data_IF_518943468016
#
_entry.id   IF_518943468016
#
_cell.length_a   1.000
_cell.length_b   1.000
_cell.length_c   1.000
_cell.angle_alpha   90.00
_cell.angle_beta   90.00
_cell.angle_gamma   90.00
#
_symmetry.space_group_name_H-M   'P 1'
#
loop_
_entity.id
_entity.type
_entity.pdbx_description
1 polymer ?
#
# COMPACT_ATOMS: atom_id res chain seq x y z
N UNK A 1 23.81 3.08 -9.50
CA UNK A 1 22.30 2.33 -9.15
C UNK A 1 21.62 2.25 -9.43
N UNK A 2 20.68 2.56 -10.40
CA UNK A 2 19.29 2.85 -10.31
C UNK A 2 18.31 2.19 -8.76
N UNK A 3 17.48 3.47 -8.78
CA UNK A 3 16.82 3.03 -7.38
C UNK A 3 16.13 1.83 -7.77
N UNK A 4 15.06 2.07 -8.62
CA UNK A 4 14.63 1.20 -9.02
C UNK A 4 12.98 1.91 -8.20
N UNK A 5 11.88 1.24 -8.94
CA UNK A 5 10.63 1.71 -8.73
C UNK A 5 10.24 1.39 -7.08
N UNK A 6 9.68 2.03 -5.99
CA UNK A 6 8.69 1.57 -5.14
C UNK A 6 6.90 1.41 -5.28
N UNK A 7 6.63 0.22 -4.77
CA UNK A 7 5.38 0.29 -4.70
C UNK A 7 4.84 0.20 -3.40
N UNK A 8 3.60 0.50 -3.32
CA UNK A 8 2.62 1.06 -1.77
C UNK A 8 1.39 0.28 -2.18
N UNK A 9 0.94 -0.44 -0.97
CA UNK A 9 0.03 -1.22 -1.07
C UNK A 9 -0.73 -0.79 0.27
N UNK A 10 -2.22 -0.57 -0.34
CA UNK A 10 -3.42 -0.03 1.01
C UNK A 10 -4.03 -1.77 1.36
N UNK A 11 -3.27 -2.34 2.12
CA UNK A 11 -4.26 -3.35 2.25
C UNK A 11 -5.63 -3.20 2.96
N UNK A 12 -6.83 -4.63 2.21
CA UNK A 12 -8.07 -4.55 2.76
C UNK A 12 -8.47 -6.15 2.62
N UNK A 13 -9.62 -6.30 3.47
CA UNK A 13 -9.68 -7.61 3.09
C UNK A 13 -10.51 -8.19 1.86
N UNK A 14 -11.01 -6.63 1.56
CA UNK A 14 -11.78 -7.10 -0.23
C UNK A 14 -10.64 -6.63 -1.34
N UNK A 15 -10.18 -5.77 -1.12
CA UNK A 15 -9.35 -5.00 -2.60
C UNK A 15 -8.38 -4.41 -1.64
N UNK A 16 -6.99 -4.88 -2.19
CA UNK A 16 -5.62 -3.89 -2.14
C UNK A 16 -5.09 -2.64 -2.85
N UNK A 17 -5.29 -1.53 -2.51
CA UNK A 17 -5.25 -0.31 -3.67
C UNK A 17 -3.45 -0.46 -3.83
N UNK A 18 -3.13 -0.04 -5.36
CA UNK A 18 -1.48 -0.17 -5.65
C UNK A 18 -1.36 1.13 -6.00
N UNK A 19 -0.56 1.31 -5.44
CA UNK A 19 0.36 2.61 -6.17
C UNK A 19 1.87 2.26 -6.43
N UNK A 20 2.31 2.74 -7.93
CA UNK A 20 3.78 2.77 -7.91
C UNK A 20 4.70 3.74 -8.33
N UNK A 21 5.59 4.18 -7.78
CA UNK A 21 6.50 5.51 -8.45
C UNK A 21 6.84 4.87 -9.89
N UNK A 22 7.41 6.40 -10.56
CA UNK A 22 8.72 6.08 -11.47
C UNK A 22 10.01 5.58 -11.24
N UNK A 23 10.89 4.77 -12.11
CA UNK A 23 12.02 4.30 -11.47
C UNK A 23 13.23 5.21 -10.93
N UNK A 24 12.85 6.81 -11.29
CA UNK A 24 13.60 7.65 -10.09
C UNK A 24 13.16 8.40 -9.12
N UNK A 25 11.74 7.64 -8.83
CA UNK A 25 11.05 7.88 -7.30
C UNK A 25 10.74 9.16 -7.26
N UNK A 26 10.48 9.77 -8.58
CA UNK A 26 9.97 11.47 -8.31
C UNK A 26 8.45 11.79 -8.15
N UNK A 27 7.74 10.78 -8.29
CA UNK A 27 6.24 10.73 -8.41
C UNK A 27 5.74 9.16 -8.14
N UNK A 28 4.95 9.45 -7.20
CA UNK A 28 3.53 8.26 -6.83
C UNK A 28 2.77 8.48 -7.36
N UNK A 29 1.90 7.11 -8.19
CA UNK A 29 0.60 7.44 -9.02
C UNK A 29 -0.33 6.14 -8.55
N UNK A 30 -1.74 6.08 -8.70
CA UNK A 30 -2.24 5.27 -8.20
C UNK A 30 -1.86 4.07 -9.51
N UNK A 31 -2.04 2.37 -9.44
CA UNK A 31 -1.80 1.82 -10.18
C UNK A 31 -3.06 0.74 -10.54
N UNK A 32 -3.92 1.05 -9.47
CA UNK A 32 -5.21 0.16 -9.92
C UNK A 32 -5.65 -0.52 -8.42
N UNK A 33 -6.07 -1.76 -8.30
CA UNK A 33 -6.57 -2.15 -7.74
C UNK A 33 -7.10 -3.92 -7.71
N UNK A 34 -6.14 -4.79 -6.80
CA UNK A 34 -6.26 -6.31 -6.64
C UNK A 34 -7.50 -6.57 -5.99
N UNK A 35 -8.48 -6.79 -6.71
CA UNK A 35 -9.72 -7.73 -5.74
C UNK A 35 -9.00 -9.18 -5.13
N UNK A 36 -9.40 -9.51 -3.98
CA UNK A 36 -9.10 -10.72 -2.96
C UNK A 36 -10.61 -11.61 -3.38
N UNK A 37 -10.21 -12.59 -3.46
CA UNK A 37 -10.91 -13.84 -3.58
C UNK A 37 -12.32 -13.42 -2.49
N UNK A 38 -13.57 -13.47 -2.94
CA UNK A 38 -14.56 -13.20 -1.68
C UNK A 38 -14.75 -14.35 -0.31
N UNK A 39 -14.05 -15.25 -0.64
CA UNK A 39 -14.44 -16.30 0.52
C UNK A 39 -13.50 -17.15 0.63
N UNK A 40 -13.06 -17.85 1.90
CA UNK A 40 -11.99 -18.47 2.46
C UNK A 40 -10.61 -18.08 2.13
N UNK A 41 -10.23 -16.68 1.81
CA UNK A 41 -8.59 -16.61 1.56
C UNK A 41 -8.68 -16.52 3.55
N UNK A 42 -7.04 -16.88 3.73
CA UNK A 42 -7.27 -16.46 5.10
C UNK A 42 -6.62 -14.74 5.31
N UNK A 43 -6.68 -14.54 6.55
CA UNK A 43 -6.27 -13.08 6.72
C UNK A 43 -5.15 -13.11 6.62
N UNK A 44 -4.98 -12.00 5.63
CA UNK A 44 -3.17 -11.73 5.58
C UNK A 44 -2.82 -12.59 4.31
N UNK A 45 -3.29 -13.38 3.54
CA UNK A 45 -3.05 -13.73 2.43
C UNK A 45 -3.11 -13.31 0.99
N UNK A 46 -2.02 -13.27 0.64
CA UNK A 46 -1.10 -12.75 -0.63
C UNK A 46 -2.36 -13.38 -1.73
N UNK A 47 -3.02 -12.32 -2.57
CA UNK A 47 -3.46 -13.20 -3.47
C UNK A 47 -2.84 -13.08 -4.55
N UNK A 48 -2.48 -14.37 -5.49
CA UNK A 48 -2.00 -14.58 -6.57
C UNK A 48 -1.32 -13.51 -7.82
N UNK A 49 -2.92 -12.63 -8.22
CA UNK A 49 -2.85 -11.27 -8.94
C UNK A 49 -1.94 -10.57 -8.82
N UNK A 50 -1.85 -10.22 -7.42
CA UNK A 50 -0.50 -9.17 -6.53
C UNK A 50 0.87 -10.16 -6.39
N UNK A 51 1.06 -10.92 -6.37
CA UNK A 51 2.52 -11.53 -6.92
C UNK A 51 2.75 -11.71 -8.18
N UNK A 52 2.38 -11.51 -9.04
CA UNK A 52 2.10 -11.28 -10.62
C UNK A 52 2.66 -10.33 -10.82
N UNK A 53 2.00 -9.06 -10.18
CA UNK A 53 2.04 -8.19 -10.82
C UNK A 53 3.51 -7.66 -9.85
N UNK A 54 3.71 -7.49 -9.00
CA UNK A 54 4.93 -7.47 -7.80
C UNK A 54 6.20 -7.88 -8.84
N UNK A 55 6.19 -8.92 -9.82
CA UNK A 55 6.82 -9.90 -10.39
C UNK A 55 7.09 -8.80 -11.95
N UNK A 56 6.06 -8.08 -12.20
CA UNK A 56 5.70 -7.65 -13.22
C UNK A 56 6.62 -6.36 -13.32
N UNK A 57 6.32 -5.82 -12.14
CA UNK A 57 6.82 -4.12 -12.10
C UNK A 57 8.36 -4.45 -11.27
N UNK A 58 8.49 -5.45 -10.96
CA UNK A 58 10.12 -5.26 -10.31
C UNK A 58 10.29 -4.61 -9.69
N UNK A 59 9.52 -4.30 -8.44
CA UNK A 59 10.29 -2.77 -7.23
C UNK A 59 11.17 -3.05 -6.29
N UNK A 60 12.26 -2.18 -5.85
CA UNK A 60 12.87 -2.50 -4.93
C UNK A 60 12.64 -2.57 -3.67
N UNK A 61 11.50 -2.15 -3.29
CA UNK A 61 10.70 -2.43 -2.39
C UNK A 61 9.42 -1.68 -2.53
N UNK A 62 8.25 -2.59 -1.22
CA UNK A 62 6.88 -2.31 -1.20
C UNK A 62 7.12 -2.27 0.43
N UNK A 63 6.09 -0.62 -0.05
CA UNK A 63 5.65 0.07 1.28
C UNK A 63 4.31 -0.62 1.63
N UNK A 64 4.06 -1.00 2.33
CA UNK A 64 2.86 -1.39 3.58
C UNK A 64 2.03 -0.63 4.49
N UNK A 65 1.14 0.06 4.09
CA UNK A 65 0.25 0.90 5.21
C UNK A 65 -0.46 0.02 6.43
N UNK A 66 -0.11 0.18 7.72
CA UNK A 66 -0.47 -0.81 8.71
C UNK A 66 -1.13 0.62 9.80
N UNK A 67 -2.66 0.06 9.39
CA UNK A 67 -3.48 0.91 9.97
C UNK A 67 -3.72 1.33 11.30
N UNK A 68 -2.53 1.72 12.65
CA UNK A 68 -2.90 1.68 13.73
C UNK A 68 -3.79 2.44 14.34
N UNK A 69 -4.78 2.60 15.78
CA UNK A 69 -5.26 2.62 16.05
C UNK A 69 -4.97 4.25 16.77
N UNK A 70 -5.84 5.67 16.66
CA UNK A 70 -5.42 6.67 16.79
C UNK A 70 -4.42 6.68 18.44
N UNK A 71 -4.70 5.85 19.16
CA UNK A 71 -3.77 5.95 20.26
C UNK A 71 -2.47 5.12 20.40
N UNK A 72 -2.23 4.80 18.93
CA UNK A 72 -1.15 4.05 18.85
C UNK A 72 -1.25 2.58 18.72
N UNK A 73 -2.20 1.88 19.17
CA UNK A 73 -2.07 0.10 19.51
C UNK A 73 -2.13 -0.08 18.33
N UNK A 74 -1.67 -1.15 17.90
CA UNK A 74 -2.09 -2.31 16.58
C UNK A 74 -3.42 -2.83 17.34
N UNK A 75 -4.11 -2.93 16.34
CA UNK A 75 -5.44 -3.78 16.37
C UNK A 75 -5.60 -4.79 15.46
N UNK A 76 -6.80 -5.57 15.34
CA UNK A 76 -6.88 -6.88 14.46
C UNK A 76 -6.41 -6.19 12.78
N UNK A 77 -6.33 -5.21 12.45
CA UNK A 77 -6.23 -5.20 11.13
C UNK A 77 -4.95 -4.63 11.59
N UNK A 78 -3.97 -3.85 11.80
CA UNK A 78 -2.74 -3.68 12.32
C UNK A 78 -2.13 -5.37 11.92
N UNK A 79 -2.51 -6.00 12.81
CA UNK A 79 -1.87 -7.43 13.12
C UNK A 79 -1.60 -8.45 11.51
N UNK A 80 -3.20 -7.86 10.94
CA UNK A 80 -3.52 -8.74 9.66
C UNK A 80 -2.72 -8.49 8.67
N UNK A 81 -2.75 -7.12 8.53
CA UNK A 81 -1.89 -6.30 7.42
C UNK A 81 -0.09 -6.16 7.58
N UNK A 82 0.45 -6.28 9.26
CA UNK A 82 1.75 -7.03 9.04
C UNK A 82 1.80 -8.36 8.93
N UNK A 83 1.06 -9.21 9.29
CA UNK A 83 1.19 -10.89 8.36
C UNK A 83 1.12 -11.15 7.50
N UNK A 84 -0.17 -10.02 6.38
CA UNK A 84 0.35 -10.24 4.86
C UNK A 84 1.53 -9.53 4.38
N UNK A 85 2.21 -8.36 5.25
CA UNK A 85 3.09 -7.79 4.64
C UNK A 85 4.69 -8.69 4.79
N UNK A 86 4.16 -9.89 5.79
CA UNK A 86 5.30 -10.66 6.17
C UNK A 86 5.33 -11.99 4.61
N UNK A 87 3.81 -11.98 4.66
CA UNK A 87 3.60 -13.41 3.17
C UNK A 87 4.13 -12.76 2.44
N UNK A 88 4.09 -11.54 2.07
CA UNK A 88 4.21 -10.97 0.38
C UNK A 88 5.38 -10.68 0.41
N UNK A 89 6.38 -10.72 1.32
CA UNK A 89 7.84 -10.60 1.07
C UNK A 89 8.28 -12.03 0.99
N UNK A 90 7.49 -13.23 1.94
CA UNK A 90 8.17 -14.73 1.74
C UNK A 90 7.95 -14.73 0.05
N UNK A 91 6.78 -14.59 -0.17
CA UNK A 91 6.24 -14.84 -2.03
C UNK A 91 7.01 -14.50 -2.76
N UNK A 92 7.20 -13.33 -2.88
CA UNK A 92 7.96 -12.85 -3.69
C UNK A 92 9.35 -12.40 -3.83
N UNK A 93 9.75 -11.99 -2.33
CA UNK A 93 11.12 -12.15 -2.38
C UNK A 93 11.71 -10.43 -2.47
N UNK A 94 10.85 -9.82 -2.21
CA UNK A 94 11.14 -7.95 -2.73
C UNK A 94 10.76 -7.98 -1.36
N UNK A 95 11.65 -6.52 -0.56
CA UNK A 95 11.49 -6.30 0.61
C UNK A 95 10.24 -5.73 1.09
N UNK A 96 9.28 -5.61 2.31
CA UNK A 96 8.44 -5.26 2.49
C UNK A 96 8.99 -4.33 3.61
N UNK A 97 8.40 -2.64 3.53
CA UNK A 97 8.49 -1.29 4.58
C UNK A 97 7.38 -1.02 5.19
N UNK A 98 6.99 -1.33 6.90
CA UNK A 98 6.03 -0.86 7.13
C UNK A 98 5.39 0.24 7.18
N UNK A 99 4.78 0.96 6.98
CA UNK A 99 3.71 2.01 7.14
C UNK A 99 3.31 2.43 7.79
N UNK A 100 3.30 3.60 9.06
CA UNK A 100 2.34 3.79 9.98
C UNK A 100 1.21 4.71 9.15
N UNK A 101 -0.16 4.28 8.99
CA UNK A 101 -0.83 4.92 8.04
C UNK A 101 -1.11 6.20 8.48
N UNK A 102 -1.15 6.71 9.85
CA UNK A 102 -1.49 7.81 11.10
C UNK A 102 -0.38 8.97 10.36
N UNK A 103 0.64 8.90 9.56
CA UNK A 103 2.06 9.26 9.21
C UNK A 103 1.57 10.22 7.85
N UNK A 104 0.66 9.86 7.33
CA UNK A 104 -0.15 10.59 6.01
C UNK A 104 -1.21 11.03 6.30
N UNK A 105 -2.22 11.25 5.21
CA UNK A 105 -3.69 11.94 5.39
C UNK A 105 -4.32 10.77 4.03
N UNK A 106 -3.44 9.82 3.96
CA UNK A 106 -4.39 8.58 3.09
C UNK A 106 -5.92 8.12 3.57
N UNK A 107 -5.71 7.78 5.08
CA UNK A 107 -7.15 7.77 5.28
C UNK A 107 -8.07 8.25 5.95
N UNK A 108 -8.03 9.55 5.94
CA UNK A 108 -8.33 10.96 6.02
C UNK A 108 -9.32 11.14 4.56
N UNK A 109 -8.37 10.79 3.40
CA UNK A 109 -8.78 11.65 2.19
C UNK A 109 -9.27 10.33 1.68
N UNK A 110 -9.32 9.26 2.10
CA UNK A 110 -10.14 8.33 1.80
C UNK A 110 -11.28 8.23 2.13
N UNK A 111 -11.36 8.57 3.35
CA UNK A 111 -12.81 9.02 3.85
C UNK A 111 -13.68 10.03 3.92
N UNK A 112 -12.94 10.78 3.15
CA UNK A 112 -13.22 12.17 2.57
C UNK A 112 -13.67 12.12 0.81
N UNK A 113 -13.23 11.45 0.28
CA UNK A 113 -13.76 10.63 -1.31
C UNK A 113 -14.44 9.72 -0.76
N UNK A 114 -15.10 8.72 0.37
CA UNK A 114 -15.91 8.14 -0.10
C UNK A 114 -17.22 8.71 0.25
N UNK A 115 -17.38 9.80 1.08
CA UNK A 115 -18.14 10.21 2.32
C UNK A 115 -18.93 11.74 1.91
N UNK A 116 -17.64 12.62 1.07
CA UNK A 116 -17.95 13.93 1.12
C UNK A 116 -19.25 14.20 -0.40
N UNK A 117 -19.52 13.38 -1.27
CA UNK A 117 -19.92 13.23 -2.67
C UNK A 117 -21.75 12.43 -2.69
N UNK A 118 -22.57 13.45 -3.26
CA UNK A 118 -23.40 12.52 -3.68
C UNK A 118 -23.48 11.25 -4.10
N UNK A 119 -24.72 10.36 -3.89
CA UNK A 119 -24.18 8.84 -4.06
C UNK A 119 -23.83 8.72 -5.39
N UNK A 120 -24.46 9.51 -6.27
CA UNK A 120 -23.97 9.37 -8.20
C UNK A 120 -23.01 10.09 -8.39
N UNK A 121 -22.46 10.63 -7.65
CA UNK A 121 -21.03 10.92 -7.72
C UNK A 121 -19.61 11.06 -6.93
N UNK A 122 -20.44 10.12 -6.35
CA UNK A 122 -19.10 8.98 -5.18
C UNK A 122 -17.66 7.96 -6.07
N UNK A 123 -16.73 8.18 -5.76
CA UNK A 123 -15.37 7.51 -6.14
C UNK A 123 -15.68 6.31 -5.93
N UNK A 124 -15.76 4.92 -7.04
CA UNK A 124 -15.55 4.08 -6.48
C UNK A 124 -14.39 3.53 -5.37
N UNK A 125 -14.75 2.45 -4.92
CA UNK A 125 -13.97 1.39 -3.77
C UNK A 125 -12.84 1.95 -3.44
N UNK A 126 -12.58 0.71 -5.20
CA UNK A 126 -11.12 0.58 -5.99
C UNK A 126 -10.41 2.06 -6.54
N UNK A 127 -10.87 3.13 -6.42
CA UNK A 127 -10.25 4.07 -7.04
C UNK A 127 -9.62 4.88 -5.38
N UNK A 128 -10.43 4.81 -4.29
CA UNK A 128 -10.12 5.31 -3.13
C UNK A 128 -8.69 4.53 -3.01
N UNK A 129 -9.24 3.27 -2.66
CA UNK A 129 -7.79 2.33 -2.44
C UNK A 129 -6.86 2.69 -2.44
N UNK A 130 -6.68 2.84 -4.75
CA UNK A 130 -5.15 3.19 -4.89
C UNK A 130 -4.94 4.43 -4.74
N UNK A 131 -6.13 5.40 -4.31
CA UNK A 131 -5.32 6.82 -3.91
C UNK A 131 -4.40 6.88 -3.07
N UNK A 132 -5.31 6.28 -1.84
CA UNK A 132 -4.96 6.18 -0.81
C UNK A 132 -3.55 5.62 -0.59
N UNK A 133 -3.14 4.40 -1.60
CA UNK A 133 -2.21 3.96 -1.59
C UNK A 133 -0.79 5.03 -2.10
N UNK A 134 -1.48 5.55 -3.45
CA UNK A 134 -0.49 6.66 -3.78
C UNK A 134 -0.52 7.73 -2.43
N UNK A 135 -1.18 8.50 -1.87
CA UNK A 135 -0.99 9.30 -0.95
C UNK A 135 0.36 8.65 0.08
N UNK A 136 -0.14 7.59 0.79
CA UNK A 136 1.56 6.64 1.30
C UNK A 136 2.35 6.94 0.66
N UNK A 137 2.72 6.76 -0.44
CA UNK A 137 4.01 6.33 -1.10
C UNK A 137 4.04 8.09 -1.21
N UNK A 138 3.46 9.22 -1.62
CA UNK A 138 4.05 10.15 -2.33
C UNK A 138 4.51 11.04 -0.02
N UNK A 139 3.92 10.50 0.95
CA UNK A 139 4.38 10.78 2.12
C UNK A 139 5.73 9.87 2.18
N UNK A 140 5.78 9.15 1.96
CA UNK A 140 7.19 7.94 2.48
C UNK A 140 8.47 9.05 1.58
N UNK A 141 8.26 9.37 -0.04
CA UNK A 141 9.30 10.24 -0.66
C UNK A 141 9.19 11.26 -0.20
N UNK A 142 8.35 12.36 0.28
CA UNK A 142 8.39 13.83 1.34
C UNK A 142 9.49 13.03 2.49
N UNK A 143 9.46 12.01 3.14
CA UNK A 143 10.36 12.16 4.32
C UNK A 143 11.39 11.54 4.56
N UNK A 144 11.93 10.89 3.22
CA UNK A 144 12.79 10.18 2.90
C UNK A 144 14.19 11.29 2.59
N UNK A 145 15.11 11.10 3.13
CA UNK A 145 16.30 12.22 2.36
C UNK A 145 16.27 12.02 1.00
N UNK A 146 16.69 13.14 0.13
CA UNK A 146 17.03 12.96 -0.75
C UNK A 146 17.76 12.54 -1.64
N UNK A 147 18.31 11.52 -2.28
CA UNK A 147 19.02 10.26 -2.89
C UNK A 147 19.23 9.37 -1.76
N UNK A 148 18.28 8.98 -0.73
CA UNK A 148 18.15 7.81 0.28
C UNK A 148 17.74 6.63 -0.65
N UNK A 149 18.75 5.69 -0.15
CA UNK A 149 18.06 4.23 -0.95
C UNK A 149 17.24 3.92 0.16
N UNK A 150 16.27 2.75 -0.51
CA UNK A 150 15.65 1.53 0.43
C UNK A 150 16.61 1.42 1.39
N UNK A 151 16.10 1.57 2.86
CA UNK A 151 16.36 1.16 3.70
C UNK A 151 17.09 -0.35 3.94
N UNK A 152 17.92 -0.18 4.72
CA UNK A 152 18.74 -1.83 4.76
C UNK A 152 17.47 -3.00 5.48
N UNK A 153 17.46 -4.36 4.91
CA UNK A 153 16.75 -5.00 5.31
C UNK A 153 16.55 -5.34 6.77
N UNK A 154 15.83 -5.46 7.56
CA UNK A 154 16.07 -6.05 8.93
C UNK A 154 16.73 -7.51 8.92
#
# INVERSE_FOLDING_TARGET
MPAGRLMALDYGRRRIGVAVTDPTRTIAAPHGVVERAKRRAPAGAVPPALAELVAELDPAAILVGIPFSMDGTAGEMAAEARAFALALEEATGVRTIEWDERLSTARAEREILSMGLPRGRRQPKGRTDEMAAALMLSAYLRSAPAGAGVPPGR
#
